data_IF_144212921069
#
_entry.id   IF_144212921069
#
_cell.length_a   1.000
_cell.length_b   1.000
_cell.length_c   1.000
_cell.angle_alpha   90.00
_cell.angle_beta   90.00
_cell.angle_gamma   90.00
#
_symmetry.space_group_name_H-M   'P 1'
#
loop_
_entity.id
_entity.type
_entity.pdbx_description
1 polymer ?
#
# COMPACT_ATOMS: atom_id res chain seq x y z
N UNK A 1 20.40 26.26 -55.86
CA UNK A 1 21.01 26.49 -54.58
C UNK A 1 20.24 27.17 -53.73
N UNK A 2 20.26 26.49 -52.60
CA UNK A 2 19.46 27.08 -51.34
C UNK A 2 20.28 27.83 -50.87
N UNK A 3 20.77 28.69 -50.83
CA UNK A 3 21.42 29.68 -49.91
C UNK A 3 20.56 29.80 -49.17
N UNK A 4 20.02 29.28 -47.97
CA UNK A 4 20.00 29.97 -46.83
C UNK A 4 21.01 30.54 -45.80
N UNK A 5 21.40 31.32 -45.26
CA UNK A 5 22.42 31.75 -44.33
C UNK A 5 21.32 32.15 -43.18
N UNK A 6 20.45 31.41 -42.64
CA UNK A 6 19.69 31.24 -41.74
C UNK A 6 20.42 31.25 -40.55
N UNK A 7 21.00 32.39 -40.22
CA UNK A 7 22.18 33.01 -39.34
C UNK A 7 21.82 32.18 -38.18
N UNK A 8 23.31 31.61 -38.51
CA UNK A 8 24.08 30.66 -37.39
C UNK A 8 23.60 30.48 -35.78
N UNK A 9 23.33 31.66 -35.80
CA UNK A 9 22.53 31.95 -34.52
C UNK A 9 21.15 31.52 -34.25
N UNK A 10 20.45 31.49 -34.98
CA UNK A 10 18.84 31.24 -35.17
C UNK A 10 18.72 29.72 -34.76
N UNK A 11 19.52 29.15 -35.45
CA UNK A 11 19.81 27.34 -36.05
C UNK A 11 19.88 27.06 -34.81
N UNK A 12 21.42 27.74 -33.59
CA UNK A 12 21.62 27.45 -32.41
C UNK A 12 20.37 27.42 -31.43
N UNK A 13 19.70 28.79 -31.38
CA UNK A 13 19.14 28.81 -30.47
C UNK A 13 17.58 28.03 -30.38
N UNK A 14 17.01 27.69 -32.18
CA UNK A 14 16.04 26.39 -32.15
C UNK A 14 16.52 25.27 -31.68
N UNK A 15 17.78 24.84 -31.77
CA UNK A 15 18.69 23.42 -31.13
C UNK A 15 18.64 23.57 -30.05
N UNK A 16 19.19 24.82 -28.90
CA UNK A 16 19.27 24.92 -27.59
C UNK A 16 17.55 24.26 -27.15
N UNK A 17 16.61 25.14 -27.63
CA UNK A 17 15.33 24.72 -27.37
C UNK A 17 14.78 23.22 -27.32
N UNK A 18 14.95 22.71 -28.30
CA UNK A 18 14.38 21.75 -28.94
C UNK A 18 14.91 20.63 -27.69
N UNK A 19 16.58 20.68 -27.84
CA UNK A 19 17.61 20.51 -26.63
C UNK A 19 16.93 19.96 -25.27
N UNK A 20 16.76 21.40 -24.60
CA UNK A 20 16.24 21.98 -23.69
C UNK A 20 15.05 21.25 -23.30
N UNK A 21 14.22 21.13 -24.28
CA UNK A 21 12.87 20.54 -24.38
C UNK A 21 12.58 18.96 -24.31
N UNK A 22 13.55 18.29 -24.77
CA UNK A 22 13.91 16.90 -24.70
C UNK A 22 14.60 16.52 -23.69
N UNK A 23 15.01 17.40 -23.00
CA UNK A 23 15.87 16.92 -21.76
C UNK A 23 15.04 16.99 -20.67
N UNK A 24 14.20 18.24 -20.51
CA UNK A 24 12.83 18.51 -19.67
C UNK A 24 12.34 17.20 -19.57
N UNK A 25 11.83 16.91 -20.52
CA UNK A 25 11.04 15.63 -20.62
C UNK A 25 11.87 14.46 -20.42
N UNK A 26 13.08 13.80 -20.66
CA UNK A 26 13.91 12.92 -19.88
C UNK A 26 13.72 12.69 -18.22
N UNK A 27 13.88 13.54 -17.98
CA UNK A 27 13.86 14.33 -16.23
C UNK A 27 12.67 13.91 -15.96
N UNK A 28 11.57 13.83 -16.56
CA UNK A 28 10.20 13.06 -16.09
C UNK A 28 9.99 11.81 -16.21
N UNK A 29 10.80 10.91 -16.49
CA UNK A 29 11.04 9.41 -16.41
C UNK A 29 11.04 9.33 -14.69
N UNK A 30 9.81 8.56 -14.51
CA UNK A 30 10.04 8.04 -13.13
C UNK A 30 11.31 6.88 -13.25
N UNK A 31 11.72 7.45 -11.62
CA UNK A 31 13.54 6.30 -11.89
C UNK A 31 13.36 5.06 -11.28
N UNK A 32 11.52 4.61 -10.46
CA UNK A 32 11.55 2.97 -9.84
C UNK A 32 10.35 2.83 -10.97
N UNK A 33 10.02 1.31 -10.66
CA UNK A 33 8.86 0.57 -11.32
C UNK A 33 7.75 1.35 -10.09
N UNK A 34 6.63 0.71 -10.46
CA UNK A 34 5.00 1.12 -9.94
C UNK A 34 5.50 -0.19 -8.69
N UNK A 35 4.61 0.07 -7.96
CA UNK A 35 5.00 -0.91 -6.59
C UNK A 35 4.08 -2.39 -6.99
N UNK A 36 4.26 -3.13 -6.14
CA UNK A 36 4.00 -4.75 -6.50
C UNK A 36 2.80 -4.80 -5.41
N UNK A 37 1.61 -4.24 -5.75
CA UNK A 37 0.41 -4.65 -5.03
C UNK A 37 -0.22 -6.49 -4.77
N UNK A 38 0.22 -6.68 -5.98
CA UNK A 38 -0.58 -7.83 -5.64
C UNK A 38 -0.06 -9.13 -5.13
N UNK A 39 1.58 -8.84 -5.22
CA UNK A 39 2.62 -9.43 -4.12
C UNK A 39 1.61 -9.37 -2.43
N UNK A 40 2.15 -8.23 -2.45
CA UNK A 40 1.29 -7.42 -0.82
C UNK A 40 -0.07 -8.51 -0.57
N UNK A 41 -1.04 -8.44 -1.62
CA UNK A 41 -2.37 -8.83 -1.86
C UNK A 41 -2.43 -10.25 -1.32
N UNK A 42 -1.39 -11.24 -2.47
CA UNK A 42 -1.23 -12.70 -2.26
C UNK A 42 -0.77 -13.06 -0.58
N UNK A 43 0.32 -12.26 0.12
CA UNK A 43 0.84 -12.65 1.10
C UNK A 43 -0.84 -12.37 2.34
N UNK A 44 -1.49 -11.55 2.35
CA UNK A 44 -2.69 -11.66 2.65
C UNK A 44 -3.47 -12.49 2.66
N UNK A 45 -3.65 -12.69 1.47
CA UNK A 45 -4.78 -14.17 0.93
C UNK A 45 -4.23 -15.11 1.32
N UNK A 46 -3.02 -15.74 1.46
CA UNK A 46 -2.30 -16.56 2.07
C UNK A 46 -2.71 -16.89 3.47
N UNK A 47 -2.30 -15.80 4.45
CA UNK A 47 -2.71 -15.90 5.67
C UNK A 47 -4.51 -16.31 5.85
N UNK A 48 -5.20 -14.97 5.29
CA UNK A 48 -7.12 -15.56 5.20
C UNK A 48 -7.13 -16.30 5.37
N UNK A 49 -6.51 -17.52 3.89
CA UNK A 49 -7.06 -18.31 3.68
C UNK A 49 -7.10 -19.90 4.88
N UNK A 50 -5.99 -19.84 5.69
CA UNK A 50 -5.52 -20.87 6.89
C UNK A 50 -6.78 -21.02 7.51
N UNK A 51 -6.96 -22.27 7.67
CA UNK A 51 -8.15 -22.59 8.56
C UNK A 51 -7.67 -22.60 9.93
N UNK A 52 -6.64 -22.42 10.28
CA UNK A 52 -5.74 -21.97 11.44
C UNK A 52 -5.09 -20.88 12.45
N UNK A 53 -4.49 -20.06 13.31
CA UNK A 53 -4.04 -18.69 13.43
C UNK A 53 -2.61 -18.70 12.43
N UNK A 54 -2.77 -17.78 11.60
CA UNK A 54 -1.53 -17.89 11.08
C UNK A 54 -0.95 -16.45 11.02
N UNK A 55 0.44 -16.10 10.49
CA UNK A 55 1.00 -14.86 10.46
C UNK A 55 1.42 -14.80 9.21
N UNK A 56 1.60 -13.13 8.78
CA UNK A 56 2.77 -13.24 7.48
C UNK A 56 2.98 -11.70 7.43
N UNK A 57 4.38 -11.92 6.73
CA UNK A 57 4.87 -10.34 6.85
C UNK A 57 5.49 -10.37 5.02
N UNK A 58 5.53 -9.09 4.74
CA UNK A 58 5.53 -8.76 3.49
C UNK A 58 6.51 -7.60 3.40
N UNK A 59 7.35 -7.58 2.52
CA UNK A 59 8.23 -6.06 2.81
C UNK A 59 7.42 -5.49 1.97
N UNK A 60 7.47 -3.86 1.97
CA UNK A 60 6.52 -2.68 0.87
C UNK A 60 7.65 -2.35 0.26
N UNK A 61 7.78 -2.01 -0.85
CA UNK A 61 8.58 -1.14 -1.53
C UNK A 61 7.90 0.27 -1.96
N UNK A 62 6.90 0.68 -1.26
CA UNK A 62 6.39 1.75 -1.23
C UNK A 62 6.38 2.85 -0.31
N UNK A 63 5.86 4.68 -0.97
CA UNK A 63 6.28 5.56 -0.08
C UNK A 63 4.63 5.66 1.12
N UNK A 64 3.59 5.58 0.06
CA UNK A 64 2.14 5.44 0.47
C UNK A 64 1.31 4.40 0.46
N UNK A 65 0.68 3.93 1.51
CA UNK A 65 -0.25 2.62 1.72
C UNK A 65 -1.55 3.31 2.22
N UNK A 66 -2.57 2.51 0.92
CA UNK A 66 -3.85 2.80 1.33
C UNK A 66 -4.78 1.45 1.64
N UNK A 67 -4.75 1.05 3.02
CA UNK A 67 -5.24 -0.37 3.30
C UNK A 67 -7.17 0.14 3.45
N UNK A 68 -7.80 -1.21 1.91
CA UNK A 68 -9.32 -1.01 2.74
C UNK A 68 -9.20 -2.60 3.25
N UNK A 69 -11.02 -2.82 3.25
CA UNK A 69 -11.38 -4.08 4.02
C UNK A 69 -11.20 -4.99 2.30
N UNK A 70 -10.96 -4.70 1.36
CA UNK A 70 -11.00 -5.48 0.23
C UNK A 70 -10.12 -5.08 -0.72
N UNK A 71 -9.27 -4.07 -0.57
CA UNK A 71 -8.04 -4.19 -1.47
C UNK A 71 -6.68 -2.95 -0.92
N UNK A 72 -5.86 -3.11 -1.00
CA UNK A 72 -4.85 -2.48 -1.20
C UNK A 72 -4.46 -1.60 -1.87
N UNK A 73 -4.17 -0.38 -1.63
CA UNK A 73 -3.24 0.66 -2.70
C UNK A 73 -1.92 0.85 -2.01
N UNK A 74 -1.09 1.05 -3.14
CA UNK A 74 0.60 1.13 -2.57
C UNK A 74 0.55 2.60 -4.01
N UNK A 75 1.65 3.78 -3.58
CA UNK A 75 1.95 4.27 -4.24
C UNK A 75 3.54 4.77 -4.04
N UNK A 76 4.22 4.73 -4.82
CA UNK A 76 5.58 4.97 -5.07
C UNK A 76 5.62 6.57 -5.60
N UNK A 77 6.77 7.81 -6.11
CA UNK A 77 6.87 8.41 -6.87
C UNK A 77 7.14 7.90 -8.29
N UNK A 78 7.73 6.84 -8.65
CA UNK A 78 6.90 5.65 -10.01
C UNK A 78 5.51 5.59 -10.32
N UNK A 79 4.62 5.97 -9.45
CA UNK A 79 2.55 5.36 -9.72
C UNK A 79 2.33 4.92 -8.45
N UNK A 80 1.20 4.83 -8.85
CA UNK A 80 0.31 3.36 -7.77
C UNK A 80 -0.17 2.54 -8.21
N UNK A 81 -0.02 1.46 -7.46
CA UNK A 81 -0.87 0.20 -7.91
C UNK A 81 -2.17 -0.43 -7.36
N UNK A 82 -2.78 -1.10 -7.28
CA UNK A 82 -3.49 -1.29 -6.52
C UNK A 82 -4.24 -3.04 -6.44
N UNK A 83 -3.97 -3.77 -5.70
CA UNK A 83 -4.82 -5.43 -5.68
C UNK A 83 -5.90 -5.29 -4.89
N UNK A 84 -7.17 -6.00 -5.48
CA UNK A 84 -8.24 -6.56 -4.56
C UNK A 84 -7.51 -7.80 -4.04
N UNK A 85 -8.53 -8.30 -3.07
CA UNK A 85 -8.04 -9.35 -1.56
C UNK A 85 -9.28 -10.36 -2.43
N UNK A 86 -8.87 -11.64 -2.37
CA UNK A 86 -9.73 -12.63 -2.84
C UNK A 86 -10.42 -13.50 -1.61
N UNK A 87 -9.72 -13.61 -0.53
CA UNK A 87 -10.46 -13.74 1.14
C UNK A 87 -11.27 -12.57 1.53
N UNK A 88 -12.56 -13.12 2.49
CA UNK A 88 -13.20 -12.31 3.29
C UNK A 88 -12.54 -11.00 3.25
N UNK A 89 -13.40 -10.11 4.11
CA UNK A 89 -13.17 -8.94 4.64
C UNK A 89 -12.10 -8.57 5.31
N UNK A 90 -10.72 -8.60 4.87
CA UNK A 90 -9.86 -8.40 6.06
C UNK A 90 -10.02 -6.96 7.09
N UNK A 91 -9.84 -6.59 8.11
CA UNK A 91 -9.85 -5.96 9.16
C UNK A 91 -8.16 -4.56 9.50
N UNK A 92 -8.31 -3.40 8.64
CA UNK A 92 -7.74 -2.38 8.87
C UNK A 92 -7.12 -1.99 9.79
N UNK A 93 -5.81 -2.57 10.93
CA UNK A 93 -4.99 -2.16 12.03
C UNK A 93 -4.37 -0.74 11.94
N UNK A 94 -4.29 0.02 10.86
CA UNK A 94 -3.46 1.19 10.68
C UNK A 94 -3.91 2.27 11.31
N UNK A 95 -5.40 2.17 11.71
CA UNK A 95 -5.62 3.41 12.89
C UNK A 95 -6.24 2.78 14.16
N UNK A 96 -5.86 1.73 14.97
CA UNK A 96 -5.93 1.59 15.78
C UNK A 96 -5.15 0.48 16.99
N UNK A 97 -4.52 1.65 17.76
CA UNK A 97 -3.18 1.04 18.88
C UNK A 97 -3.62 -0.30 19.48
N UNK A 98 -4.87 -0.77 19.55
CA UNK A 98 -4.81 -2.05 20.42
C UNK A 98 -5.17 -2.90 19.11
N UNK A 99 -5.65 -2.47 17.75
CA UNK A 99 -5.50 -3.83 16.74
C UNK A 99 -4.11 -3.87 16.63
N UNK A 100 -3.62 -3.04 16.33
CA UNK A 100 -2.21 -3.05 16.08
C UNK A 100 -1.25 -4.09 17.24
N UNK A 101 -1.73 -4.01 18.37
CA UNK A 101 -0.68 -4.68 19.30
C UNK A 101 -1.42 -6.03 19.46
N UNK A 102 -2.58 -6.16 18.60
CA UNK A 102 -3.21 -7.85 18.78
C UNK A 102 -2.11 -8.20 17.13
N UNK A 103 -2.43 -6.85 16.49
CA UNK A 103 -1.36 -7.92 15.01
C UNK A 103 -0.26 -8.47 15.24
N UNK A 104 0.74 -7.42 16.00
CA UNK A 104 2.12 -7.91 16.56
C UNK A 104 2.15 -8.81 17.35
N UNK A 105 1.06 -9.80 17.88
CA UNK A 105 1.73 -10.93 19.25
C UNK A 105 0.40 -10.79 20.30
N UNK A 106 0.04 -9.58 20.54
CA UNK A 106 -0.69 -9.43 21.59
C UNK A 106 -1.67 -10.36 21.42
N UNK A 107 -2.47 -11.40 22.82
CA UNK A 107 -3.39 -12.00 22.57
C UNK A 107 -4.83 -10.95 22.65
N UNK A 108 -6.14 -10.75 22.24
CA UNK A 108 -7.18 -10.44 22.56
C UNK A 108 -7.10 -10.06 23.66
N UNK A 109 -7.58 -11.19 24.74
CA UNK A 109 -8.19 -10.58 26.19
C UNK A 109 -7.19 -10.19 26.85
N UNK A 110 -6.19 -9.81 26.44
CA UNK A 110 -4.79 -8.95 27.11
C UNK A 110 -4.93 -7.24 26.58
N UNK A 111 -5.54 -7.11 25.43
CA UNK A 111 -6.09 -6.05 25.23
C UNK A 111 -7.25 -5.62 25.18
N UNK A 112 -8.28 -6.21 25.28
CA UNK A 112 -9.51 -5.40 24.86
C UNK A 112 -10.40 -6.30 26.72
N UNK A 113 -11.20 -5.79 27.05
CA UNK A 113 -11.72 -6.23 28.34
C UNK A 113 -12.44 -7.49 28.27
N UNK A 114 -13.66 -7.67 26.92
CA UNK A 114 -14.35 -8.73 26.31
C UNK A 114 -13.84 -9.07 25.06
N UNK A 115 -14.70 -10.15 24.44
CA UNK A 115 -15.50 -10.57 23.41
C UNK A 115 -15.99 -9.32 22.73
N UNK A 116 -17.02 -8.89 23.06
CA UNK A 116 -17.57 -7.82 22.23
C UNK A 116 -17.13 -6.48 21.98
N UNK A 117 -16.09 -5.95 22.86
CA UNK A 117 -15.35 -4.51 22.67
C UNK A 117 -14.29 -5.20 21.78
N UNK A 118 -13.74 -6.29 21.65
CA UNK A 118 -12.89 -6.86 20.59
C UNK A 118 -13.50 -6.62 19.23
N UNK A 119 -14.77 -7.21 18.96
CA UNK A 119 -16.12 -7.50 17.95
C UNK A 119 -16.09 -5.79 17.35
N UNK A 120 -16.65 -5.11 17.99
CA UNK A 120 -16.96 -3.82 17.41
C UNK A 120 -15.32 -3.10 17.60
N UNK A 121 -14.06 -3.33 18.16
CA UNK A 121 -13.10 -2.76 17.24
C UNK A 121 -13.25 -3.20 15.63
N UNK A 122 -13.18 -4.21 15.66
CA UNK A 122 -13.01 -5.04 14.53
C UNK A 122 -14.52 -4.32 13.57
N UNK A 123 -15.32 -4.28 13.70
CA UNK A 123 -16.18 -3.46 12.95
C UNK A 123 -16.02 -1.94 12.65
N UNK A 124 -15.57 -1.11 13.70
CA UNK A 124 -15.21 0.30 13.58
C UNK A 124 -14.05 0.32 12.66
N UNK A 125 -12.88 -1.12 12.82
CA UNK A 125 -11.62 -0.73 11.59
C UNK A 125 -12.12 -1.03 10.13
N UNK A 126 -13.45 -2.19 10.03
CA UNK A 126 -13.73 -2.58 8.68
C UNK A 126 -14.39 -1.14 8.10
N UNK A 127 -15.28 -0.41 8.82
CA UNK A 127 -15.98 0.78 8.05
C UNK A 127 -15.35 1.78 8.23
N UNK A 128 -14.09 2.09 8.84
CA UNK A 128 -12.98 3.40 8.05
C UNK A 128 -13.00 3.72 6.86
N UNK A 129 -13.32 4.94 6.54
CA UNK A 129 -13.07 4.98 4.88
C UNK A 129 -10.96 5.00 5.06
N UNK A 130 -10.69 4.18 3.84
CA UNK A 130 -9.48 4.28 3.73
C UNK A 130 -8.90 5.25 3.01
N UNK A 131 -7.80 5.79 3.65
CA UNK A 131 -7.03 7.11 3.10
C UNK A 131 -5.54 6.59 3.02
N UNK A 132 -4.81 7.43 2.21
CA UNK A 132 -3.25 7.31 2.00
C UNK A 132 -2.71 7.80 3.21
N UNK A 133 -1.64 7.20 3.66
CA UNK A 133 -0.55 7.40 4.26
C UNK A 133 0.36 6.93 4.70
N UNK A 134 1.64 7.13 5.21
CA UNK A 134 3.37 6.48 4.76
C UNK A 134 2.90 5.03 5.04
N UNK A 135 3.24 4.61 3.68
CA UNK A 135 3.91 2.91 3.92
C UNK A 135 4.95 2.54 5.09
N UNK A 136 4.19 1.53 6.22
CA UNK A 136 5.44 0.55 6.80
C UNK A 136 6.10 0.02 5.72
N UNK A 137 7.20 0.08 6.49
CA UNK A 137 8.82 -0.89 5.60
C UNK A 137 8.06 -2.52 5.55
N UNK A 138 7.88 -2.72 6.62
CA UNK A 138 6.58 -4.19 6.29
C UNK A 138 5.14 -4.43 6.46
N UNK A 139 4.67 -5.15 6.02
CA UNK A 139 3.13 -5.71 5.97
C UNK A 139 3.00 -6.70 6.89
N UNK A 140 2.49 -6.68 8.23
CA UNK A 140 2.04 -7.69 9.01
C UNK A 140 0.58 -7.76 8.62
N UNK A 141 0.55 -9.17 8.56
CA UNK A 141 -0.98 -9.77 8.27
C UNK A 141 -1.29 -10.75 9.53
N UNK A 142 -2.01 -11.12 10.24
CA UNK A 142 -2.15 -12.04 11.55
C UNK A 142 -3.84 -12.25 11.20
N UNK A 143 -4.20 -13.73 11.42
CA UNK A 143 -5.22 -13.90 11.51
C UNK A 143 -5.51 -14.75 12.99
N UNK A 144 -6.69 -14.01 13.60
CA UNK A 144 -6.62 -14.36 15.25
C UNK A 144 -8.13 -14.86 15.54
N UNK A 145 -8.23 -15.50 16.52
CA UNK A 145 -9.27 -15.84 16.64
C UNK A 145 -9.58 -15.68 18.54
N UNK A 146 -11.00 -15.13 18.94
CA UNK A 146 -11.05 -15.05 20.06
C UNK A 146 -12.58 -15.75 20.35
N UNK A 147 -12.92 -17.04 20.78
CA UNK A 147 -14.07 -17.42 20.84
C UNK A 147 -14.84 -17.98 19.49
N UNK A 148 -15.64 -17.19 19.13
CA UNK A 148 -15.88 -17.30 17.84
C UNK A 148 -15.78 -16.18 16.90
N UNK A 149 -15.39 -15.23 17.61
CA UNK A 149 -14.62 -14.07 16.85
C UNK A 149 -13.28 -14.45 16.21
N UNK A 150 -13.44 -14.50 14.77
CA UNK A 150 -12.37 -14.18 13.96
C UNK A 150 -11.88 -13.11 12.44
N UNK A 151 -10.52 -12.98 12.71
CA UNK A 151 -10.20 -12.06 12.04
C UNK A 151 -8.94 -11.74 11.63
N UNK A 152 -8.86 -11.58 9.89
CA UNK A 152 -7.51 -10.86 9.61
C UNK A 152 -6.92 -10.14 9.85
N UNK A 153 -6.09 -9.60 10.66
CA UNK A 153 -5.76 -7.97 11.02
C UNK A 153 -4.62 -7.98 9.56
N UNK A 154 -4.71 -6.88 9.47
CA UNK A 154 -3.58 -6.40 8.16
C UNK A 154 -2.81 -4.91 8.69
N UNK A 155 -1.83 -4.90 8.26
CA UNK A 155 -1.19 -3.37 9.08
C UNK A 155 0.33 -3.10 9.44
N UNK A 156 0.69 -2.67 10.44
CA UNK A 156 2.00 -3.07 10.87
C UNK A 156 2.24 -2.13 12.20
#
# INVERSE_FOLDING_TARGET
MLDVPVESTYVWLGLAVVSASVFGLALRVPASPPPDATRAAQTVDGVASSPYEASGRHPLDADEIRLGRDRIGLRTDGGAAHAAFAFESVVPALGSDRLRAVLRGRPPRAVFEDRAAFAAALEAARTREPRWQPAPETLLVRRVTWGEVNATLVGA
#
